data_IF_628511635703
#
_entry.id   IF_628511635703
#
_cell.length_a   1.000
_cell.length_b   1.000
_cell.length_c   1.000
_cell.angle_alpha   90.00
_cell.angle_beta   90.00
_cell.angle_gamma   90.00
#
_symmetry.space_group_name_H-M   'P 1'
#
loop_
_entity.id
_entity.type
_entity.pdbx_description
1 polymer ?
#
# COMPACT_ATOMS: atom_id res chain seq x y z
N UNK A 1 -13.46 -14.29 25.70
CA UNK A 1 -13.09 -13.43 25.30
C UNK A 1 -11.92 -12.68 24.38
N UNK A 2 -10.52 -12.58 24.86
CA UNK A 2 -9.94 -11.90 24.35
C UNK A 2 -9.44 -12.66 22.99
N UNK A 3 -9.60 -14.35 23.14
CA UNK A 3 -9.18 -15.32 21.32
C UNK A 3 -10.18 -15.01 20.54
N UNK A 4 -12.18 -15.05 20.97
CA UNK A 4 -12.83 -14.95 19.95
C UNK A 4 -13.56 -13.57 19.28
N UNK A 5 -12.91 -12.11 20.25
CA UNK A 5 -13.47 -11.14 20.15
C UNK A 5 -12.46 -9.78 19.67
N UNK A 6 -11.93 -10.12 20.51
CA UNK A 6 -10.45 -8.43 21.00
C UNK A 6 -9.64 -8.91 20.22
N UNK A 7 -8.87 -9.87 20.05
CA UNK A 7 -7.50 -10.10 18.90
C UNK A 7 -8.71 -9.70 17.12
N UNK A 8 -9.30 -11.19 16.87
CA UNK A 8 -9.78 -10.95 15.97
C UNK A 8 -10.71 -9.23 15.18
N UNK A 9 -11.32 -8.59 16.28
CA UNK A 9 -11.85 -7.68 15.94
C UNK A 9 -10.71 -6.89 15.58
N UNK A 10 -9.83 -6.74 16.28
CA UNK A 10 -8.24 -5.33 16.30
C UNK A 10 -7.63 -6.57 14.98
N UNK A 11 -7.38 -7.22 14.56
CA UNK A 11 -6.84 -7.86 13.33
C UNK A 11 -7.96 -7.08 12.05
N UNK A 12 -9.06 -7.71 12.25
CA UNK A 12 -10.15 -6.56 10.98
C UNK A 12 -9.55 -5.15 11.26
N UNK A 13 -9.78 -4.00 12.26
CA UNK A 13 -9.69 -3.13 11.67
C UNK A 13 -8.31 -2.35 11.30
N UNK A 14 -7.37 -3.49 11.88
CA UNK A 14 -6.15 -2.74 11.00
C UNK A 14 -5.90 -3.57 9.90
N UNK A 15 -6.57 -4.53 9.02
CA UNK A 15 -6.78 -4.99 7.55
C UNK A 15 -7.57 -3.80 6.93
N UNK A 16 -8.76 -3.76 7.68
CA UNK A 16 -9.30 -2.55 7.00
C UNK A 16 -8.76 -1.26 6.83
N UNK A 17 -7.92 -0.62 7.79
CA UNK A 17 -6.91 0.46 7.46
C UNK A 17 -6.13 0.57 6.37
N UNK A 18 -5.55 -0.90 6.41
CA UNK A 18 -4.79 -0.71 5.18
C UNK A 18 -6.00 -1.00 4.24
N UNK A 19 -6.63 -1.78 3.79
CA UNK A 19 -7.62 -1.51 2.35
C UNK A 19 -7.80 -0.23 2.32
N UNK A 20 -8.15 0.77 3.40
CA UNK A 20 -8.61 2.34 3.22
C UNK A 20 -7.38 2.86 2.44
N UNK A 21 -5.97 2.88 3.09
CA UNK A 21 -5.08 3.35 2.63
C UNK A 21 -4.54 2.64 0.83
N UNK A 22 -4.99 1.65 0.57
CA UNK A 22 -4.45 1.34 -0.83
C UNK A 22 -5.66 1.96 -1.85
N UNK A 23 -7.03 1.64 -1.34
CA UNK A 23 -7.92 2.45 -1.83
C UNK A 23 -7.83 3.60 -2.49
N UNK A 24 -7.23 4.43 -1.22
CA UNK A 24 -6.79 6.16 -0.62
C UNK A 24 -5.74 6.09 -2.28
N UNK A 25 -4.84 5.30 -2.39
CA UNK A 25 -3.37 5.21 -3.17
C UNK A 25 -4.38 5.05 -4.98
N UNK A 26 -5.04 4.28 -4.51
CA UNK A 26 -5.64 3.74 -5.88
C UNK A 26 -6.24 5.51 -6.63
N UNK A 27 -7.28 5.99 -5.86
CA UNK A 27 -8.04 7.05 -6.23
C UNK A 27 -7.06 7.89 -6.59
N UNK A 28 -6.03 8.16 -6.03
CA UNK A 28 -4.84 9.14 -6.57
C UNK A 28 -4.13 9.00 -7.47
N UNK A 29 -3.78 7.78 -7.83
CA UNK A 29 -3.86 6.91 -9.50
C UNK A 29 -4.49 7.62 -10.33
N UNK A 30 -6.10 6.78 -9.83
CA UNK A 30 -6.93 7.43 -11.08
C UNK A 30 -7.09 9.77 -11.36
N UNK A 31 -6.84 10.25 -9.97
CA UNK A 31 -7.04 11.67 -10.37
C UNK A 31 -5.55 11.87 -11.28
N UNK A 32 -4.47 11.15 -11.00
CA UNK A 32 -3.06 11.73 -12.24
C UNK A 32 -3.42 10.86 -13.63
N UNK A 33 -4.20 9.80 -13.53
CA UNK A 33 -4.67 9.75 -14.92
C UNK A 33 -5.63 10.40 -15.90
N UNK A 34 -6.82 11.54 -14.63
CA UNK A 34 -8.01 12.04 -15.28
C UNK A 34 -6.87 13.66 -15.84
N UNK A 35 -6.05 13.91 -14.74
CA UNK A 35 -5.15 14.79 -15.12
C UNK A 35 -4.13 15.09 -16.26
N UNK A 36 -3.65 13.61 -16.58
CA UNK A 36 -3.04 13.42 -17.89
C UNK A 36 -4.13 13.46 -19.31
N UNK A 37 -5.24 12.98 -19.45
CA UNK A 37 -6.12 13.58 -20.30
C UNK A 37 -6.46 14.76 -20.32
N UNK A 38 -6.63 15.62 -19.31
CA UNK A 38 -7.11 16.65 -19.75
C UNK A 38 -6.23 17.72 -20.05
N UNK A 39 -4.54 17.42 -19.93
CA UNK A 39 -3.19 17.51 -20.19
C UNK A 39 -3.43 17.51 -21.77
N UNK A 40 -3.26 16.59 -21.92
CA UNK A 40 -3.79 15.96 -23.63
C UNK A 40 -4.76 16.81 -24.06
N UNK A 41 -5.56 17.55 -23.70
CA UNK A 41 -6.82 18.04 -24.66
C UNK A 41 -7.74 17.45 -24.66
N UNK A 42 -8.35 16.77 -24.08
CA UNK A 42 -9.26 15.22 -23.60
C UNK A 42 -10.20 16.00 -23.16
N UNK A 43 -11.74 16.27 -23.53
CA UNK A 43 -12.78 17.23 -23.12
C UNK A 43 -14.08 16.13 -22.93
N UNK A 44 -14.63 16.44 -21.12
CA UNK A 44 -15.42 15.62 -21.00
C UNK A 44 -16.73 15.95 -21.74
N UNK A 45 -17.46 14.59 -22.61
CA UNK A 45 -18.81 14.73 -23.37
C UNK A 45 -20.25 14.87 -22.27
N UNK A 46 -19.89 14.59 -20.44
CA UNK A 46 -20.73 14.99 -19.73
C UNK A 46 -20.29 15.34 -18.55
N UNK A 47 -20.56 16.76 -18.69
CA UNK A 47 -19.70 17.78 -17.21
C UNK A 47 -20.00 16.93 -16.07
N UNK A 48 -21.57 16.01 -15.62
CA UNK A 48 -21.88 15.71 -14.51
C UNK A 48 -20.76 14.86 -14.15
N UNK A 49 -20.14 14.14 -14.87
CA UNK A 49 -18.86 12.94 -14.57
C UNK A 49 -17.89 13.53 -14.04
N UNK A 50 -17.74 14.70 -14.13
CA UNK A 50 -16.10 14.98 -13.34
C UNK A 50 -16.49 15.14 -11.78
N UNK A 51 -15.48 14.68 -11.47
CA UNK A 51 -14.78 14.30 -9.96
C UNK A 51 -14.20 15.29 -9.62
N UNK A 52 -13.89 15.55 -7.96
CA UNK A 52 -13.38 16.73 -7.44
C UNK A 52 -11.80 15.76 -7.46
N UNK A 53 -11.12 16.25 -7.53
CA UNK A 53 -9.58 15.52 -6.72
C UNK A 53 -9.66 14.91 -5.58
N UNK A 54 -9.46 13.69 -5.57
CA UNK A 54 -9.44 12.75 -3.80
C UNK A 54 -8.05 13.34 -2.45
N UNK A 55 -8.77 13.97 -1.72
CA UNK A 55 -8.40 14.58 -0.71
C UNK A 55 -8.60 13.90 0.62
N UNK A 56 -7.72 12.70 0.99
CA UNK A 56 -7.70 11.86 2.16
C UNK A 56 -8.45 12.80 3.31
N UNK A 57 -7.39 13.59 3.82
CA UNK A 57 -8.01 14.52 5.32
C UNK A 57 -9.41 15.06 5.28
N UNK A 58 -9.14 15.76 4.16
CA UNK A 58 -11.08 15.90 4.06
C UNK A 58 -12.07 15.21 4.20
N UNK A 59 -11.74 13.84 3.42
CA UNK A 59 -12.71 13.08 3.28
C UNK A 59 -12.97 11.98 4.68
N UNK A 60 -11.43 12.20 5.54
CA UNK A 60 -11.62 11.66 6.87
C UNK A 60 -12.51 12.65 7.47
N UNK A 61 -12.21 14.44 7.92
CA UNK A 61 -12.85 15.39 8.46
C UNK A 61 -14.72 14.58 8.11
N UNK A 62 -14.80 14.83 7.12
CA UNK A 62 -16.26 15.14 6.47
C UNK A 62 -16.61 13.47 6.89
N UNK A 63 -15.81 12.55 7.22
CA UNK A 63 -16.33 10.88 7.59
C UNK A 63 -16.71 10.89 8.81
N UNK A 64 -16.23 11.61 9.85
CA UNK A 64 -15.69 11.81 11.20
C UNK A 64 -16.66 12.33 11.85
N UNK A 65 -17.07 13.61 10.74
CA UNK A 65 -18.60 14.30 11.20
C UNK A 65 -19.87 13.75 10.92
N UNK A 66 -19.87 13.64 9.66
CA UNK A 66 -20.94 13.28 8.81
C UNK A 66 -21.60 11.48 8.97
N UNK A 67 -20.91 10.31 9.27
CA UNK A 67 -21.24 9.48 8.35
C UNK A 67 -20.42 8.32 9.94
N UNK A 68 -19.60 8.88 10.42
CA UNK A 68 -19.25 8.20 11.63
C UNK A 68 -19.99 7.84 12.60
N UNK A 69 -21.01 8.76 13.13
CA UNK A 69 -21.77 8.87 14.16
C UNK A 69 -22.83 7.55 13.90
N UNK A 70 -23.59 7.19 12.27
CA UNK A 70 -24.52 6.15 11.71
C UNK A 70 -23.37 4.82 11.68
N UNK A 71 -22.29 4.85 11.22
CA UNK A 71 -21.15 3.98 10.93
C UNK A 71 -21.01 2.84 12.20
N UNK A 72 -20.47 3.29 13.55
CA UNK A 72 -20.66 3.02 14.58
C UNK A 72 -21.30 2.29 15.17
N UNK A 73 -22.49 2.86 14.56
CA UNK A 73 -23.81 1.93 15.16
C UNK A 73 -24.33 0.19 15.21
N UNK A 74 -23.22 -0.27 16.30
CA UNK A 74 -23.30 -1.40 16.58
C UNK A 74 -25.21 -2.34 16.65
N UNK A 75 -25.90 -1.65 17.12
CA UNK A 75 -27.21 -1.84 17.41
C UNK A 75 -27.15 -3.33 18.28
N UNK A 76 -27.88 -4.21 17.15
CA UNK A 76 -28.29 -5.53 17.95
C UNK A 76 -27.23 -6.39 17.24
N UNK A 77 -25.72 -6.25 16.63
CA UNK A 77 -25.04 -7.09 16.22
C UNK A 77 -25.11 -7.58 14.47
N UNK A 78 -26.43 -7.17 14.18
CA UNK A 78 -26.77 -7.84 13.15
C UNK A 78 -25.87 -7.31 11.74
N UNK A 79 -25.41 -5.96 11.39
CA UNK A 79 -24.51 -5.67 10.85
C UNK A 79 -23.33 -6.10 10.91
N UNK A 80 -22.40 -6.53 11.76
CA UNK A 80 -21.50 -7.52 11.61
C UNK A 80 -21.74 -8.71 11.12
N UNK A 81 -22.95 -9.55 11.61
CA UNK A 81 -22.90 -10.57 11.23
C UNK A 81 -23.32 -11.01 9.76
N UNK A 82 -23.87 -9.65 9.36
CA UNK A 82 -24.27 -9.75 7.34
C UNK A 82 -23.05 -9.34 6.53
N UNK A 83 -21.82 -8.31 6.99
CA UNK A 83 -21.23 -7.61 6.50
C UNK A 83 -19.67 -7.98 6.83
N UNK A 84 -19.56 -8.52 7.79
CA UNK A 84 -17.82 -8.80 8.54
C UNK A 84 -17.44 -9.66 8.70
N UNK A 85 -18.33 -10.87 8.57
CA UNK A 85 -18.17 -12.75 8.86
C UNK A 85 -17.38 -13.19 8.42
N UNK A 86 -17.39 -12.70 7.23
CA UNK A 86 -16.33 -12.87 6.29
C UNK A 86 -14.54 -12.45 6.37
N UNK A 87 -14.43 -11.54 6.72
CA UNK A 87 -13.23 -11.07 7.47
C UNK A 87 -12.95 -11.55 8.62
N UNK A 88 -14.30 -11.77 9.42
CA UNK A 88 -13.40 -12.06 11.17
C UNK A 88 -13.43 -13.20 10.75
N UNK A 89 -13.82 -14.44 9.62
CA UNK A 89 -13.28 -15.52 9.40
C UNK A 89 -11.74 -16.07 9.05
N UNK A 90 -11.88 -15.00 7.89
CA UNK A 90 -10.60 -14.70 7.40
C UNK A 90 -9.36 -14.93 8.50
N UNK A 91 -9.52 -13.57 9.31
CA UNK A 91 -8.96 -13.27 10.15
C UNK A 91 -8.41 -14.33 11.59
N UNK A 92 -9.44 -15.14 11.82
CA UNK A 92 -9.16 -16.06 12.92
C UNK A 92 -8.89 -16.95 12.30
N UNK A 93 -8.64 -17.47 11.11
CA UNK A 93 -8.34 -18.46 9.87
C UNK A 93 -6.53 -18.30 10.03
N UNK A 94 -6.43 -17.11 9.87
CA UNK A 94 -5.01 -16.19 9.91
C UNK A 94 -4.27 -16.66 11.07
N UNK A 95 -5.04 -16.16 12.40
CA UNK A 95 -4.63 -16.07 13.61
C UNK A 95 -4.33 -17.59 14.09
N UNK A 96 -4.90 -18.19 13.82
CA UNK A 96 -4.75 -20.21 14.16
C UNK A 96 -3.80 -20.79 13.55
N UNK A 97 -3.49 -20.35 11.98
CA UNK A 97 -2.19 -20.68 11.16
C UNK A 97 -0.60 -19.79 11.45
N UNK A 98 -1.28 -19.16 11.96
CA UNK A 98 -0.17 -18.16 12.18
C UNK A 98 0.89 -18.82 13.63
N UNK A 99 0.05 -19.51 14.69
CA UNK A 99 0.29 -20.25 15.98
C UNK A 99 0.56 -21.42 15.69
N UNK A 100 0.00 -22.25 14.44
CA UNK A 100 0.58 -23.45 14.40
C UNK A 100 1.81 -23.10 13.99
N UNK A 101 2.40 -22.27 13.21
CA UNK A 101 3.46 -22.27 12.48
C UNK A 101 4.85 -21.32 13.41
N UNK A 102 4.55 -20.83 14.54
CA UNK A 102 5.13 -20.60 15.92
C UNK A 102 5.74 -21.92 16.28
N UNK A 103 4.76 -22.62 16.63
CA UNK A 103 5.05 -24.29 17.45
C UNK A 103 5.86 -24.98 16.76
N UNK A 104 5.53 -25.34 15.57
CA UNK A 104 6.12 -26.03 14.43
C UNK A 104 7.96 -25.87 14.15
N UNK A 105 7.92 -24.07 14.47
CA UNK A 105 9.13 -23.68 14.34
C UNK A 105 9.89 -24.17 15.84
N UNK A 106 9.35 -23.81 16.83
CA UNK A 106 9.86 -24.01 17.98
C UNK A 106 10.39 -25.25 18.60
N UNK A 107 9.67 -26.46 17.74
CA UNK A 107 9.90 -27.95 18.13
C UNK A 107 10.99 -28.41 17.31
N UNK A 108 11.13 -27.73 16.16
CA UNK A 108 12.46 -27.88 15.11
C UNK A 108 13.54 -27.35 15.32
N UNK A 109 13.49 -26.69 15.97
CA UNK A 109 14.49 -26.18 17.29
C UNK A 109 15.26 -26.45 18.24
N UNK A 110 14.22 -27.08 18.97
CA UNK A 110 14.44 -28.27 20.27
C UNK A 110 15.06 -29.57 20.15
N UNK A 111 14.43 -30.16 19.05
CA UNK A 111 14.93 -31.51 18.33
C UNK A 111 16.77 -31.73 17.75
N UNK A 112 17.02 -30.43 17.15
CA UNK A 112 18.39 -30.24 17.06
C UNK A 112 19.68 -29.94 18.05
N UNK A 113 18.88 -29.66 19.52
CA UNK A 113 20.18 -29.30 20.55
C UNK A 113 20.70 -30.86 21.25
N UNK A 114 20.00 -32.07 21.09
CA UNK A 114 20.89 -33.22 21.47
C UNK A 114 21.82 -33.44 20.68
N UNK A 115 23.12 -32.81 21.51
CA UNK A 115 24.54 -33.59 21.44
C UNK A 115 25.25 -33.86 22.67
N UNK A 116 26.03 -34.56 23.34
CA UNK A 116 26.13 -34.82 24.47
C UNK A 116 27.93 -34.10 24.42
N UNK A 117 27.94 -33.00 25.56
CA UNK A 117 29.30 -32.81 25.98
C UNK A 117 30.84 -32.57 25.69
N UNK A 118 31.33 -31.54 25.71
CA UNK A 118 32.55 -31.79 25.98
C UNK A 118 33.62 -30.36 27.02
N UNK A 119 33.58 -30.10 27.88
CA UNK A 119 33.84 -28.83 28.46
C UNK A 119 35.16 -28.51 27.98
N UNK A 120 35.23 -27.31 28.08
CA UNK A 120 36.70 -26.43 28.60
C UNK A 120 37.05 -24.72 28.19
N UNK A 121 37.51 -24.18 28.99
CA UNK A 121 37.76 -22.95 28.84
C UNK A 121 37.66 -21.45 27.96
N UNK A 122 37.15 -20.67 29.16
CA UNK A 122 37.85 -19.88 29.69
C UNK A 122 38.47 -19.13 28.51
N UNK A 123 38.00 -17.42 27.93
CA UNK A 123 38.93 -16.00 28.40
C UNK A 123 38.33 -14.95 28.00
N UNK A 124 37.66 -14.18 28.81
CA UNK A 124 37.30 -12.75 29.20
C UNK A 124 37.99 -11.55 28.40
N UNK A 125 37.82 -10.80 27.48
CA UNK A 125 37.70 -9.75 27.88
C UNK A 125 36.89 -8.33 26.58
N UNK A 126 36.58 -7.68 26.75
CA UNK A 126 36.31 -6.29 25.83
C UNK A 126 36.92 -5.33 26.59
N UNK A 127 36.94 -3.67 26.51
CA UNK A 127 36.48 -3.10 24.92
C UNK A 127 37.73 -2.25 24.85
N UNK A 128 38.52 -1.57 23.76
CA UNK A 128 39.16 -0.48 23.61
C UNK A 128 38.57 0.45 22.80
N UNK A 129 37.89 1.76 22.85
CA UNK A 129 37.98 2.69 21.64
C UNK A 129 38.81 4.02 22.43
N UNK A 130 39.62 4.74 21.65
CA UNK A 130 38.86 6.52 21.41
C UNK A 130 39.09 6.60 19.69
N UNK A 131 37.99 7.92 19.35
CA UNK A 131 37.38 8.78 19.04
C UNK A 131 38.58 9.81 17.97
N UNK A 132 38.09 10.78 17.26
CA UNK A 132 38.15 11.18 15.95
C UNK A 132 39.20 12.42 15.63
N UNK A 133 38.96 12.93 14.16
CA UNK A 133 39.74 13.77 13.80
C UNK A 133 38.98 14.20 12.24
N UNK A 134 38.68 15.83 12.14
CA UNK A 134 37.73 16.60 11.66
C UNK A 134 38.46 16.74 10.24
N UNK A 135 37.50 17.28 9.09
CA UNK A 135 37.08 18.39 8.51
C UNK A 135 37.63 18.20 7.25
N UNK A 136 37.38 18.58 5.91
CA UNK A 136 37.19 20.02 5.81
C UNK A 136 36.17 19.67 4.32
N UNK A 137 35.31 20.44 4.38
CA UNK A 137 34.42 21.25 3.35
C UNK A 137 34.93 21.35 1.54
N UNK A 138 34.42 21.42 0.50
CA UNK A 138 34.14 22.13 -0.36
C UNK A 138 33.49 21.16 -1.58
N UNK A 139 32.37 22.11 -2.20
CA UNK A 139 32.21 22.74 -3.48
C UNK A 139 32.46 24.01 -3.78
N UNK A 140 33.06 23.79 -5.54
CA UNK A 140 31.86 24.45 -6.12
C UNK A 140 31.49 23.91 -7.85
N UNK A 141 30.04 24.09 -8.54
CA UNK A 141 30.13 24.07 -10.09
C UNK A 141 30.63 25.40 -10.21
N UNK A 142 30.71 25.67 -11.34
CA UNK A 142 29.42 25.88 -12.74
C UNK A 142 29.93 25.34 -14.11
N UNK A 143 28.95 25.60 -15.03
CA UNK A 143 28.25 25.17 -16.23
C UNK A 143 29.63 25.53 -17.34
N UNK A 144 29.12 24.62 -18.63
CA UNK A 144 28.86 25.71 -19.85
C UNK A 144 29.06 24.88 -21.15
N UNK A 145 27.59 24.97 -21.51
CA UNK A 145 27.19 24.88 -23.25
C UNK A 145 28.03 23.92 -24.50
N UNK A 146 27.14 23.43 -24.99
CA UNK A 146 27.83 22.99 -26.43
C UNK A 146 27.19 21.89 -26.87
N UNK A 147 27.30 21.88 -28.27
CA UNK A 147 25.83 20.86 -28.61
C UNK A 147 26.76 19.63 -29.95
N UNK A 148 25.21 18.49 -29.83
CA UNK A 148 25.29 17.76 -31.20
C UNK A 148 24.21 16.61 -30.81
N UNK A 149 23.26 16.75 -31.39
CA UNK A 149 23.02 16.84 -33.22
C UNK A 149 23.14 15.02 -33.58
N UNK A 150 22.25 14.62 -33.53
CA UNK A 150 21.67 13.23 -34.87
C UNK A 150 20.38 13.61 -34.96
N UNK A 151 19.78 13.38 -35.97
CA UNK A 151 18.24 13.14 -36.23
C UNK A 151 17.98 11.55 -36.49
N UNK A 152 17.09 11.36 -36.50
CA UNK A 152 15.81 10.14 -37.11
C UNK A 152 14.54 10.84 -37.28
N UNK A 153 14.36 11.39 -38.29
CA UNK A 153 12.60 11.69 -38.63
C UNK A 153 12.61 10.31 -39.37
N UNK A 154 11.56 9.35 -38.77
CA UNK A 154 10.86 8.06 -39.74
C UNK A 154 9.35 8.95 -39.82
N UNK A 155 9.32 8.65 -41.73
CA UNK A 155 8.26 9.09 -42.23
C UNK A 155 6.75 8.79 -41.97
N UNK A 156 5.72 9.43 -41.99
CA UNK A 156 4.38 9.01 -42.24
C UNK A 156 4.03 8.32 -43.00
N UNK A 157 3.71 6.92 -43.11
CA UNK A 157 2.42 6.29 -44.20
C UNK A 157 1.45 6.55 -44.28
N UNK A 158 0.84 7.31 -45.52
CA UNK A 158 -0.68 7.46 -45.47
C UNK A 158 -1.33 6.31 -45.57
N UNK A 159 -2.69 6.06 -44.76
CA UNK A 159 -3.39 5.06 -45.81
C UNK A 159 -4.62 5.48 -45.85
N UNK A 160 -5.28 5.52 -46.96
CA UNK A 160 -6.61 6.20 -47.16
C UNK A 160 -7.76 5.80 -46.06
N UNK A 161 -8.53 6.80 -46.13
CA UNK A 161 -9.79 6.87 -45.00
C UNK A 161 -11.00 5.59 -45.64
N UNK A 162 -11.31 4.65 -44.50
CA UNK A 162 -12.86 3.88 -44.77
C UNK A 162 -13.73 4.42 -43.54
N UNK A 163 -14.47 5.28 -44.20
CA UNK A 163 -15.62 5.37 -43.07
C UNK A 163 -16.43 4.03 -42.37
N UNK A 164 -15.89 3.48 -41.19
CA UNK A 164 -17.40 2.51 -40.31
C UNK A 164 -17.61 3.25 -39.51
N UNK A 165 -18.76 3.36 -39.17
CA UNK A 165 -19.46 3.47 -37.85
C UNK A 165 -19.63 2.72 -36.88
N UNK A 166 -18.75 2.91 -35.89
CA UNK A 166 -19.33 1.98 -34.48
C UNK A 166 -20.56 2.33 -34.02
N UNK A 167 -21.79 0.98 -34.71
CA UNK A 167 -22.44 0.93 -33.69
C UNK A 167 -22.63 1.02 -32.19
N UNK A 168 -23.16 1.76 -31.61
CA UNK A 168 -23.20 2.06 -30.16
C UNK A 168 -23.63 -0.01 -29.40
N UNK A 169 -22.51 0.03 -28.32
CA UNK A 169 -23.02 -0.91 -27.39
C UNK A 169 -23.95 -0.59 -26.65
N UNK A 170 -24.95 -0.11 -26.74
CA UNK A 170 -26.26 0.26 -25.85
C UNK A 170 -27.65 -0.09 -27.08
N UNK A 171 -28.09 -0.89 -26.91
CA UNK A 171 -29.57 -1.54 -27.11
C UNK A 171 -30.44 -2.14 -26.64
#
# INVERSE_FOLDING_TARGET
>A
VSQHLIRPLLGMSLALQCQAKELAALLRIKDLEIQDYQESGAVLSRGRLKTEPFEENSFLEQFMVEKLPEASNIGDGRPFAMNLQSLYVAVTKQEVQARQKHQDMAENRTSSSASPQETDSQVRKQPEQPVPSASVLSAPEPEAMGPSGFMQKSLLSKAKRKKQQPRGLFS
#
